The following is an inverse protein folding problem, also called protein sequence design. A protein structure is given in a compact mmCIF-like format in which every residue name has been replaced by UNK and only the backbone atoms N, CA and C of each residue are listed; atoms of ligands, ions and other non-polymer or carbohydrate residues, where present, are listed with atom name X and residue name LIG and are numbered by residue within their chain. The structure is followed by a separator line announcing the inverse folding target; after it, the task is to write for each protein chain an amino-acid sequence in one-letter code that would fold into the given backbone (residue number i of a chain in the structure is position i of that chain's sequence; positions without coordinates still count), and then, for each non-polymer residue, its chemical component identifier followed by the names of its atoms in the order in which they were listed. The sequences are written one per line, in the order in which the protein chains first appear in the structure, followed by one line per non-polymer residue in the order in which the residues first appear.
data_IF_603138384255
#
_entry.id   IF_603138384255
#
_cell.length_a   1.000
_cell.length_b   1.000
_cell.length_c   1.000
_cell.angle_alpha   90.00
_cell.angle_beta   90.00
_cell.angle_gamma   90.00
#
_symmetry.space_group_name_H-M   'P 1'
#
loop_
_entity.id
_entity.type
_entity.pdbx_description
1 polymer ?
#
# COMPACT_ATOMS: atom_id res chain seq x y z
N UNK A 1 -2.84 8.87 -0.53
CA UNK A 1 -3.95 8.39 0.34
C UNK A 1 -4.40 9.90 0.70
N UNK A 2 -3.61 10.90 0.18
CA UNK A 2 -3.13 12.61 0.97
C UNK A 2 -4.59 13.03 1.60
N UNK A 3 -5.68 12.88 0.54
CA UNK A 3 -6.62 13.50 0.08
C UNK A 3 -7.68 12.61 0.68
N UNK A 4 -8.18 11.53 1.17
CA UNK A 4 -8.91 10.52 1.32
C UNK A 4 -10.19 10.81 2.28
N UNK A 5 -11.09 11.47 2.25
CA UNK A 5 -11.62 12.70 3.21
C UNK A 5 -13.30 11.56 3.11
N UNK A 6 -13.48 10.51 2.19
CA UNK A 6 -14.52 9.91 1.70
C UNK A 6 -14.63 8.88 1.02
N UNK A 7 -14.29 7.91 1.66
CA UNK A 7 -13.58 6.80 0.91
C UNK A 7 -14.99 5.84 0.50
N UNK A 8 -14.97 5.43 -0.81
CA UNK A 8 -15.98 4.42 -1.25
C UNK A 8 -16.63 3.45 -0.69
N UNK A 9 -17.24 3.12 -1.23
CA UNK A 9 -18.21 2.12 -0.97
C UNK A 9 -17.50 0.67 -0.93
N UNK A 10 -17.36 -0.16 0.32
CA UNK A 10 -16.33 -1.60 -0.09
C UNK A 10 -14.84 -1.32 0.40
N UNK A 11 -14.54 0.31 0.23
CA UNK A 11 -12.66 -0.04 0.38
C UNK A 11 -12.81 0.72 2.22
N UNK A 12 -12.65 -0.24 3.12
CA UNK A 12 -12.69 -0.58 4.41
C UNK A 12 -11.58 -1.39 5.29
N UNK A 13 -10.24 -1.38 3.94
CA UNK A 13 -8.90 -1.33 4.63
C UNK A 13 -8.37 -0.31 5.62
N UNK A 14 -7.32 -0.25 6.06
CA UNK A 14 -6.20 0.97 6.64
C UNK A 14 -5.45 1.49 5.20
N UNK A 15 -5.86 2.63 4.93
CA UNK A 15 -5.68 3.09 3.52
C UNK A 15 -4.00 4.45 4.37
N UNK A 16 -4.29 4.16 5.66
CA UNK A 16 -3.57 5.36 6.02
C UNK A 16 -3.82 7.24 5.30
N UNK A 17 -4.93 7.55 5.77
CA UNK A 17 -5.42 8.21 4.97
C UNK A 17 -4.89 9.78 5.79
N UNK A 18 -4.73 10.85 5.02
CA UNK A 18 -3.82 12.11 5.28
C UNK A 18 -2.85 11.94 5.77
N UNK A 19 -2.68 11.61 6.90
CA UNK A 19 -1.54 11.48 8.09
C UNK A 19 -0.44 9.97 8.03
N UNK A 20 0.41 9.98 8.17
CA UNK A 20 1.44 9.05 8.51
C UNK A 20 1.54 8.09 9.88
N UNK A 21 1.18 7.01 9.36
CA UNK A 21 1.28 6.29 10.87
C UNK A 21 2.41 5.35 11.49
N UNK A 22 2.74 5.23 11.80
CA UNK A 22 4.03 4.95 12.51
C UNK A 22 3.73 3.16 13.21
N UNK A 23 4.71 2.43 12.27
CA UNK A 23 4.42 1.29 12.43
C UNK A 23 5.52 0.13 12.11
N UNK A 24 5.52 -0.76 12.57
CA UNK A 24 7.04 -1.46 12.32
C UNK A 24 6.71 -2.39 11.48
N UNK A 25 7.28 -2.33 10.24
CA UNK A 25 7.46 -2.73 9.10
C UNK A 25 8.63 -3.95 9.09
N UNK A 26 8.54 -5.07 8.87
CA UNK A 26 9.15 -6.59 8.21
C UNK A 26 9.39 -6.89 6.91
N UNK A 27 7.83 -6.20 6.02
CA UNK A 27 8.40 -6.55 5.05
C UNK A 27 7.18 -5.63 4.21
N UNK A 28 7.21 -5.33 2.85
CA UNK A 28 6.60 -4.86 1.92
C UNK A 28 6.14 -5.36 0.97
N UNK A 29 4.95 -4.95 0.47
CA UNK A 29 4.53 -5.73 -1.04
C UNK A 29 3.78 -4.33 -1.78
N UNK A 30 5.19 -4.34 -2.97
CA UNK A 30 4.58 -3.00 -3.82
C UNK A 30 3.80 -3.67 -5.09
N UNK A 31 2.70 -2.73 -5.35
CA UNK A 31 1.72 -3.77 -7.11
C UNK A 31 1.88 -2.62 -7.67
N UNK A 32 2.13 -2.94 -9.58
CA UNK A 32 2.04 -2.19 -10.03
C UNK A 32 1.16 -2.29 -11.48
N UNK A 33 -0.21 -1.95 -11.67
CA UNK A 33 -1.20 -2.48 -12.79
C UNK A 33 -0.57 -1.89 -13.81
N UNK A 34 -0.17 -2.24 -14.85
CA UNK A 34 -0.23 -1.14 -16.12
C UNK A 34 -1.45 -1.21 -17.31
N UNK A 35 -1.45 -0.45 -17.63
CA UNK A 35 -2.45 -0.24 -18.95
C UNK A 35 -2.17 -1.40 -19.95
N UNK A 36 -2.69 -2.64 -20.59
CA UNK A 36 -2.77 -3.45 -21.89
C UNK A 36 -2.31 -4.43 -20.59
N UNK A 37 -2.90 -4.74 -19.11
CA UNK A 37 -2.90 -5.70 -18.64
C UNK A 37 -1.24 -6.20 -17.91
N UNK A 38 -0.27 -5.53 -18.01
CA UNK A 38 0.88 -5.77 -16.90
C UNK A 38 0.81 -5.68 -15.97
N UNK A 39 0.90 -6.79 -15.15
CA UNK A 39 1.02 -6.49 -13.77
C UNK A 39 2.33 -6.85 -13.38
N UNK A 40 2.40 -6.13 -12.23
CA UNK A 40 3.86 -6.84 -11.57
C UNK A 40 3.60 -6.38 -9.65
N UNK A 41 4.53 -7.43 -8.98
CA UNK A 41 4.54 -6.93 -7.98
C UNK A 41 5.92 -7.44 -7.48
N UNK A 42 6.55 -6.36 -6.20
CA UNK A 42 7.92 -6.79 -5.55
C UNK A 42 7.81 -6.66 -3.93
N UNK A 43 8.62 -7.73 -3.49
CA UNK A 43 8.38 -8.05 -2.21
C UNK A 43 9.69 -7.69 -1.70
N UNK A 44 9.53 -6.45 -0.32
CA UNK A 44 10.95 -6.57 -0.16
C UNK A 44 10.93 -7.10 1.34
N UNK A 45 11.38 -7.20 2.01
CA UNK A 45 12.24 -7.82 3.56
C UNK A 45 13.08 -7.09 4.04
N UNK A 46 12.99 -7.18 5.46
CA UNK A 46 14.49 -6.47 5.95
C UNK A 46 15.31 -7.41 5.87
N UNK A 47 16.75 -7.48 5.84
CA UNK A 47 17.76 -8.14 5.44
C UNK A 47 17.78 -8.12 7.50
N UNK A 48 18.05 -9.54 7.70
CA UNK A 48 17.67 -10.32 9.26
C UNK A 48 19.28 -10.93 8.89
N UNK A 49 20.19 -10.19 9.93
CA UNK A 49 22.07 -9.91 9.85
C UNK A 49 22.11 -10.78 11.59
#
# INVERSE_FOLDING_TARGET
TINLENPSEGCDLNYVANEAQSTEIRHALCNSFGFGGTNASLVMGKLDS
#
